data_IF_408665089785
#
_entry.id   IF_408665089785
#
_cell.length_a   1.000
_cell.length_b   1.000
_cell.length_c   1.000
_cell.angle_alpha   90.00
_cell.angle_beta   90.00
_cell.angle_gamma   90.00
#
_symmetry.space_group_name_H-M   'P 1'
#
loop_
_entity.id
_entity.type
_entity.pdbx_description
1 polymer ?
#
# COMPACT_ATOMS: atom_id res chain seq x y z
N UNK A 1 0.57 51.14 -1.73
CA UNK A 1 0.72 49.59 -1.20
C UNK A 1 1.28 49.21 -0.51
N UNK A 2 1.99 49.87 0.20
CA UNK A 2 2.77 48.94 1.28
C UNK A 2 2.08 48.87 2.87
N UNK A 3 0.57 49.82 2.73
CA UNK A 3 0.10 49.56 4.37
C UNK A 3 -0.82 48.04 4.79
N UNK A 4 -0.99 47.58 3.63
CA UNK A 4 -2.12 45.96 4.18
C UNK A 4 -0.75 45.32 4.59
N UNK A 5 0.64 45.09 4.03
CA UNK A 5 1.57 44.07 4.52
C UNK A 5 1.89 44.87 5.65
N UNK A 6 1.89 46.04 5.98
CA UNK A 6 2.48 46.44 7.34
C UNK A 6 1.31 46.30 8.19
N UNK A 7 0.24 45.89 8.33
CA UNK A 7 -0.93 45.59 9.16
C UNK A 7 -0.96 44.14 8.90
N UNK A 8 -0.64 43.23 7.68
CA UNK A 8 -0.42 41.76 8.22
C UNK A 8 0.51 41.48 9.45
N UNK A 9 2.23 42.24 9.16
CA UNK A 9 2.92 42.08 10.42
C UNK A 9 2.79 42.28 11.51
N UNK A 10 1.98 43.52 11.63
CA UNK A 10 1.55 43.91 12.95
C UNK A 10 0.75 42.81 14.08
N UNK A 11 -0.30 42.25 13.14
CA UNK A 11 -1.15 41.75 13.57
C UNK A 11 -0.98 40.65 13.96
N UNK A 12 0.24 39.25 12.97
CA UNK A 12 0.98 38.57 13.13
C UNK A 12 1.92 38.62 14.57
N UNK A 13 2.53 39.73 14.44
CA UNK A 13 3.76 40.36 15.81
C UNK A 13 2.18 40.09 17.07
N UNK A 14 1.25 40.64 17.37
CA UNK A 14 0.45 40.71 17.88
C UNK A 14 -0.27 39.31 18.52
N UNK A 15 -0.59 38.41 17.20
CA UNK A 15 -0.88 36.83 17.31
C UNK A 15 0.02 36.27 18.26
N UNK A 16 1.37 36.55 18.16
CA UNK A 16 2.70 35.88 18.91
C UNK A 16 2.90 35.85 20.20
N UNK A 17 2.27 37.57 20.36
CA UNK A 17 2.67 37.81 21.79
C UNK A 17 1.65 37.69 22.52
N UNK A 18 0.22 37.44 22.18
CA UNK A 18 -0.75 36.96 23.05
C UNK A 18 -0.92 35.65 23.30
N UNK A 19 -0.92 34.61 24.69
CA UNK A 19 -0.80 33.73 25.06
C UNK A 19 -1.83 33.02 24.47
N UNK A 20 -3.08 33.46 25.04
CA UNK A 20 -4.47 32.77 24.40
C UNK A 20 -4.91 32.38 22.72
N UNK A 21 -4.47 33.55 22.32
CA UNK A 21 -4.51 33.20 20.34
C UNK A 21 -3.35 32.55 19.71
N UNK A 22 -2.04 32.11 20.45
CA UNK A 22 -0.93 31.49 19.99
C UNK A 22 -1.61 29.92 20.37
N UNK A 23 -2.07 29.50 21.90
CA UNK A 23 -2.22 28.56 22.10
C UNK A 23 -3.82 27.82 21.02
N UNK A 24 -4.36 28.71 20.99
CA UNK A 24 -5.66 28.41 19.71
C UNK A 24 -4.92 28.03 18.80
N UNK A 25 -3.84 28.76 18.10
CA UNK A 25 -3.59 28.62 16.56
C UNK A 25 -2.42 27.11 16.61
N UNK A 26 -1.89 26.54 17.49
CA UNK A 26 -1.65 25.42 18.05
C UNK A 26 -1.77 24.34 17.74
N UNK A 27 -3.11 24.23 18.56
CA UNK A 27 -4.14 23.86 18.46
C UNK A 27 -4.94 23.05 17.52
N UNK A 28 -4.98 24.13 16.60
CA UNK A 28 -5.93 23.94 14.79
C UNK A 28 -4.86 23.39 14.16
N UNK A 29 -3.25 23.75 14.58
CA UNK A 29 -2.06 23.11 13.43
C UNK A 29 -2.01 22.07 14.04
N UNK A 30 -2.64 21.21 15.35
CA UNK A 30 -2.20 20.08 15.97
C UNK A 30 -3.74 18.73 15.14
N UNK A 31 -4.18 19.42 14.74
CA UNK A 31 -5.48 18.48 14.56
C UNK A 31 -5.14 18.06 12.86
N UNK A 32 -4.63 18.89 12.16
CA UNK A 32 -4.13 18.20 10.93
C UNK A 32 -2.73 17.64 10.50
N UNK A 33 -1.93 18.02 11.77
CA UNK A 33 -0.43 17.47 11.73
C UNK A 33 -0.51 15.85 12.30
N UNK A 34 -1.42 15.86 13.34
CA UNK A 34 -1.87 14.41 13.82
C UNK A 34 -2.01 14.17 12.36
N UNK A 35 -3.53 13.61 11.97
CA UNK A 35 -4.41 13.17 10.93
C UNK A 35 -3.05 12.72 9.99
N UNK A 36 -2.14 14.00 9.54
CA UNK A 36 -0.97 13.63 8.58
C UNK A 36 0.38 12.65 9.10
N UNK A 37 0.54 12.67 10.57
CA UNK A 37 1.26 11.14 11.28
C UNK A 37 0.76 9.92 11.07
N UNK A 38 -0.67 9.94 10.98
CA UNK A 38 -1.13 8.71 10.91
C UNK A 38 -0.76 8.24 9.66
N UNK A 39 -1.23 8.70 8.63
CA UNK A 39 -1.63 8.34 7.44
C UNK A 39 -0.32 8.21 7.19
N UNK A 40 0.85 8.78 6.86
CA UNK A 40 2.19 8.55 6.61
C UNK A 40 2.99 7.05 7.81
N UNK A 41 2.49 7.24 8.65
CA UNK A 41 2.62 5.40 9.41
C UNK A 41 2.18 4.88 8.94
N UNK A 42 0.96 4.57 8.39
CA UNK A 42 -0.02 3.59 7.88
C UNK A 42 0.80 3.53 6.40
N UNK A 43 0.83 4.70 5.54
CA UNK A 43 1.57 4.71 4.17
C UNK A 43 2.86 4.31 4.39
N UNK A 44 3.71 4.10 5.08
CA UNK A 44 5.68 3.62 5.10
C UNK A 44 5.48 2.51 4.36
N UNK A 45 4.63 1.65 5.30
CA UNK A 45 5.29 -0.57 4.92
C UNK A 45 3.53 -0.69 4.85
N UNK A 46 3.41 -0.34 3.80
CA UNK A 46 1.93 -0.97 3.23
C UNK A 46 1.90 -2.28 2.65
N UNK A 47 3.36 -3.09 2.22
CA UNK A 47 3.18 -4.17 1.78
C UNK A 47 4.42 -5.06 2.66
N UNK A 48 4.49 -4.89 3.96
CA UNK A 48 5.51 -5.59 5.21
C UNK A 48 4.63 -7.01 4.62
N UNK A 49 5.48 -8.09 5.17
CA UNK A 49 5.23 -9.50 5.14
C UNK A 49 4.44 -9.19 6.09
N UNK A 50 4.03 -8.75 7.73
CA UNK A 50 3.08 -8.86 8.27
C UNK A 50 1.44 -8.35 8.29
N UNK A 51 1.58 -7.43 6.96
CA UNK A 51 0.21 -7.16 6.63
C UNK A 51 0.05 -7.90 5.00
N UNK A 52 1.06 -7.99 4.10
CA UNK A 52 0.31 -8.86 3.02
C UNK A 52 0.65 -10.30 3.13
N UNK A 53 0.61 -11.04 3.99
CA UNK A 53 0.29 -12.30 4.08
C UNK A 53 -1.22 -13.03 4.36
N UNK A 54 -1.90 -11.81 4.36
CA UNK A 54 -3.52 -12.22 3.90
C UNK A 54 -4.03 -12.29 2.64
N UNK A 55 -3.13 -11.11 1.63
CA UNK A 55 -3.29 -11.22 0.39
C UNK A 55 -3.59 -12.70 -0.50
N UNK A 56 -4.62 -13.31 -0.61
CA UNK A 56 -3.96 -15.02 -1.28
C UNK A 56 -4.16 -14.09 -2.65
N UNK A 57 -2.86 -14.64 -3.72
CA UNK A 57 -2.79 -14.34 -4.87
C UNK A 57 -3.01 -15.71 -5.71
N UNK A 58 -3.90 -15.83 -6.43
CA UNK A 58 -4.52 -17.33 -7.26
C UNK A 58 -3.78 -16.90 -8.42
N UNK A 59 -3.31 -18.09 -8.70
CA UNK A 59 -2.29 -17.87 -9.90
C UNK A 59 -2.54 -18.85 -10.92
N UNK A 60 -2.98 -19.15 -11.68
CA UNK A 60 -3.62 -20.17 -13.16
C UNK A 60 -2.47 -20.17 -14.23
N UNK A 61 -2.48 -21.25 -14.98
CA UNK A 61 -1.24 -21.68 -15.56
C UNK A 61 -2.28 -22.75 -16.38
N UNK A 62 -2.27 -22.43 -17.46
CA UNK A 62 -3.33 -22.90 -18.90
C UNK A 62 -1.91 -23.30 -19.99
N UNK A 63 -0.60 -23.15 -19.71
CA UNK A 63 0.41 -24.20 -20.30
C UNK A 63 0.28 -25.81 -20.31
N UNK A 64 0.00 -26.11 -21.42
CA UNK A 64 -0.06 -27.60 -21.67
C UNK A 64 1.22 -28.46 -22.00
N UNK A 65 2.27 -26.94 -22.15
CA UNK A 65 3.56 -27.39 -22.37
C UNK A 65 3.68 -28.23 -23.96
N UNK A 66 4.97 -28.13 -24.49
CA UNK A 66 5.28 -28.40 -25.71
C UNK A 66 6.50 -29.35 -25.55
N UNK A 67 6.75 -30.72 -26.84
CA UNK A 67 7.78 -30.71 -27.00
C UNK A 67 8.91 -30.24 -28.32
N UNK A 68 10.39 -29.60 -27.89
CA UNK A 68 10.73 -29.62 -28.78
C UNK A 68 12.03 -29.75 -28.40
N UNK A 69 12.91 -30.63 -29.40
CA UNK A 69 14.09 -31.52 -30.05
C UNK A 69 14.12 -32.83 -28.15
N UNK A 70 13.33 -33.34 -28.54
CA UNK A 70 13.18 -34.38 -27.19
C UNK A 70 13.10 -34.03 -26.07
N UNK A 71 13.16 -33.06 -25.90
CA UNK A 71 12.86 -32.31 -24.46
C UNK A 71 11.38 -32.12 -24.13
N UNK A 72 10.68 -31.82 -23.63
CA UNK A 72 9.17 -31.54 -22.63
C UNK A 72 9.93 -29.77 -21.81
N UNK A 73 9.45 -29.10 -22.79
CA UNK A 73 9.46 -27.40 -22.65
C UNK A 73 8.33 -27.01 -21.88
N UNK A 74 8.11 -27.06 -20.42
CA UNK A 74 6.91 -26.17 -20.04
C UNK A 74 7.22 -24.37 -19.89
N UNK A 75 7.06 -23.60 -20.38
CA UNK A 75 7.16 -22.59 -19.92
C UNK A 75 6.73 -21.28 -18.96
N UNK A 76 5.13 -21.96 -18.81
CA UNK A 76 4.44 -21.80 -18.04
C UNK A 76 5.07 -22.32 -16.19
N UNK A 77 5.09 -23.21 -16.04
CA UNK A 77 5.95 -23.97 -15.20
C UNK A 77 6.86 -23.20 -14.28
N UNK A 78 7.96 -22.89 -15.54
CA UNK A 78 9.35 -21.90 -14.87
C UNK A 78 9.23 -20.79 -14.35
N UNK A 79 7.95 -19.90 -15.44
CA UNK A 79 7.38 -18.50 -14.60
C UNK A 79 6.72 -18.19 -13.51
N UNK A 80 5.51 -19.88 -13.27
CA UNK A 80 5.14 -19.62 -11.71
C UNK A 80 6.24 -20.35 -10.90
N UNK A 81 7.14 -20.67 -11.06
CA UNK A 81 8.29 -21.49 -9.79
C UNK A 81 9.23 -20.24 -9.74
N UNK A 82 9.47 -18.86 -10.44
CA UNK A 82 9.77 -17.94 -10.20
C UNK A 82 8.89 -16.64 -9.75
N UNK A 83 7.70 -17.11 -9.56
CA UNK A 83 6.61 -15.98 -9.66
C UNK A 83 5.89 -16.53 -7.95
N UNK A 84 6.36 -18.08 -7.35
CA UNK A 84 6.15 -18.37 -6.33
C UNK A 84 7.25 -17.69 -4.99
N UNK A 85 8.05 -17.94 -5.83
CA UNK A 85 9.61 -17.69 -4.99
C UNK A 85 9.37 -16.15 -4.70
N UNK A 86 9.32 -14.89 -5.51
CA UNK A 86 9.37 -14.40 -5.60
C UNK A 86 7.93 -13.78 -4.99
N UNK A 87 7.02 -14.36 -4.95
CA UNK A 87 5.56 -14.16 -3.86
C UNK A 87 6.08 -14.59 -2.32
N UNK A 88 6.76 -15.68 -2.24
CA UNK A 88 6.96 -15.70 -0.81
C UNK A 88 8.08 -14.81 -0.23
N UNK A 89 9.13 -14.20 -1.06
CA UNK A 89 9.71 -12.99 -0.09
C UNK A 89 9.26 -12.41 -0.43
N UNK A 90 8.35 -11.60 -1.07
CA UNK A 90 7.55 -10.38 -0.70
C UNK A 90 6.50 -10.75 0.55
N UNK A 91 6.39 -11.88 0.90
CA UNK A 91 5.18 -12.41 2.31
C UNK A 91 3.73 -12.51 1.67
N UNK A 92 3.56 -12.76 0.18
CA UNK A 92 2.31 -13.40 -0.32
C UNK A 92 1.84 -14.82 -0.19
N UNK A 93 1.02 -15.10 0.20
CA UNK A 93 0.36 -16.85 -0.07
C UNK A 93 0.12 -17.23 -1.46
N UNK A 94 1.20 -18.01 -2.47
CA UNK A 94 0.68 -18.36 -3.71
C UNK A 94 -0.12 -19.29 -3.39
N UNK A 95 -1.43 -18.94 -3.61
CA UNK A 95 -2.31 -20.40 -3.82
C UNK A 95 -2.23 -21.27 -4.71
N UNK A 96 -2.47 -22.47 -4.85
CA UNK A 96 -2.59 -23.98 -6.37
C UNK A 96 -3.75 -23.22 -7.02
N UNK A 97 -3.81 -23.82 -8.18
CA UNK A 97 -4.32 -23.93 -8.93
C UNK A 97 -5.80 -24.84 -8.55
N UNK A 98 -5.55 -26.11 -7.72
CA UNK A 98 -6.38 -26.52 -6.96
C UNK A 98 -6.92 -25.51 -6.01
N UNK A 99 -6.39 -25.10 -5.01
CA UNK A 99 -7.10 -24.48 -4.00
C UNK A 99 -8.19 -23.38 -4.68
N UNK A 100 -7.21 -22.45 -5.87
CA UNK A 100 -7.87 -21.57 -6.17
C UNK A 100 -8.76 -21.95 -6.67
N UNK A 101 -9.11 -22.77 -7.66
CA UNK A 101 -10.49 -23.31 -8.37
C UNK A 101 -11.50 -23.66 -6.95
N UNK A 102 -11.11 -23.89 -5.96
CA UNK A 102 -11.98 -24.47 -4.69
C UNK A 102 -12.67 -22.87 -4.40
N UNK A 103 -11.69 -21.59 -4.63
CA UNK A 103 -12.38 -20.46 -4.07
C UNK A 103 -13.15 -20.11 -5.12
N UNK A 104 -12.50 -19.93 -5.82
CA UNK A 104 -13.58 -19.83 -6.82
C UNK A 104 -15.34 -20.42 -6.91
N UNK A 105 -15.54 -21.58 -6.93
CA UNK A 105 -16.51 -22.45 -7.12
C UNK A 105 -17.10 -21.76 -5.91
N UNK A 106 -16.66 -21.36 -4.26
CA UNK A 106 -17.53 -20.70 -3.57
C UNK A 106 -17.65 -19.45 -3.39
N UNK A 107 -17.09 -18.67 -3.79
CA UNK A 107 -17.01 -17.41 -3.96
C UNK A 107 -18.12 -16.62 -5.11
N UNK A 108 -17.82 -17.24 -6.27
CA UNK A 108 -17.96 -16.98 -7.46
C UNK A 108 -19.54 -17.10 -8.51
N UNK A 109 -19.66 -18.78 -8.39
CA UNK A 109 -20.65 -19.15 -8.64
C UNK A 109 -22.10 -19.21 -8.22
N UNK A 110 -22.23 -18.27 -7.68
CA UNK A 110 -23.74 -17.92 -7.20
C UNK A 110 -24.47 -17.12 -8.18
#
# INVERSE_FOLDING_TARGET
MGTIITLLIRDFKNIVHSRPVLITLIAFCIIPALYALLNIEASWDPYSPTNTSRLPIAVINNDEGTIINNKSLNVGDQVIKELKKTMILIGLLPMTGRETMALIRENITL
#
